data_IF_212694067035
#
_entry.id   IF_212694067035
#
_cell.length_a   1.000
_cell.length_b   1.000
_cell.length_c   1.000
_cell.angle_alpha   90.00
_cell.angle_beta   90.00
_cell.angle_gamma   90.00
#
_symmetry.space_group_name_H-M   'P 1'
#
loop_
_entity.id
_entity.type
_entity.pdbx_description
1 polymer ?
#
# COMPACT_ATOMS: atom_id res chain seq x y z
N UNK A 1 20.50 4.12 -16.35
CA UNK A 1 20.03 3.46 -17.13
C UNK A 1 18.26 3.16 -16.93
N UNK A 2 17.68 4.00 -17.34
CA UNK A 2 16.35 3.69 -16.80
C UNK A 2 15.35 2.21 -17.41
N UNK A 3 15.20 1.47 -16.47
CA UNK A 3 15.07 0.41 -16.91
C UNK A 3 13.64 0.97 -17.04
N UNK A 4 12.76 0.54 -18.35
CA UNK A 4 11.43 0.13 -18.32
C UNK A 4 11.12 -0.28 -18.20
N UNK A 5 9.92 -0.03 -16.99
CA UNK A 5 9.03 -0.79 -16.17
C UNK A 5 8.32 -1.68 -17.19
N UNK A 6 9.04 -2.98 -16.92
CA UNK A 6 8.67 -4.34 -17.65
C UNK A 6 7.46 -4.55 -17.92
N UNK A 7 6.43 -4.12 -18.12
CA UNK A 7 5.06 -4.80 -17.98
C UNK A 7 5.07 -6.41 -17.96
N UNK A 8 3.96 -7.04 -17.52
CA UNK A 8 4.39 -8.73 -17.48
C UNK A 8 4.34 -9.26 -18.56
N UNK A 9 5.04 -9.80 -18.65
CA UNK A 9 5.37 -10.24 -20.50
C UNK A 9 4.38 -11.40 -21.09
N UNK A 10 3.35 -11.36 -20.31
CA UNK A 10 2.31 -11.89 -20.50
C UNK A 10 0.90 -11.58 -20.57
N UNK A 11 0.95 -10.07 -20.35
CA UNK A 11 -0.30 -8.50 -20.37
C UNK A 11 -0.78 -9.28 -21.93
N UNK A 12 -2.34 -10.12 -21.85
CA UNK A 12 -3.05 -9.76 -22.77
C UNK A 12 -3.75 -8.85 -22.03
N UNK A 13 -4.30 -7.96 -23.29
CA UNK A 13 -5.27 -6.65 -23.22
C UNK A 13 -6.60 -7.30 -24.28
N UNK A 14 -7.92 -7.98 -23.71
CA UNK A 14 -9.17 -8.52 -23.71
C UNK A 14 -10.04 -7.69 -23.76
N UNK A 15 -11.23 -7.35 -25.05
CA UNK A 15 -11.92 -6.50 -24.72
C UNK A 15 -12.92 -6.76 -23.52
N UNK A 16 -13.28 -6.38 -22.93
CA UNK A 16 -14.66 -6.92 -22.08
C UNK A 16 -16.17 -6.04 -21.94
N UNK A 17 -16.96 -7.21 -22.33
CA UNK A 17 -18.08 -6.63 -22.80
C UNK A 17 -19.21 -6.70 -21.84
N UNK A 18 -18.54 -6.89 -20.69
CA UNK A 18 -19.65 -6.98 -19.23
C UNK A 18 -19.46 -5.46 -18.94
N UNK A 19 -20.30 -5.00 -17.61
CA UNK A 19 -20.24 -4.43 -16.93
C UNK A 19 -19.07 -3.38 -16.47
N UNK A 20 -18.37 -2.18 -16.24
CA UNK A 20 -17.25 -1.84 -15.53
C UNK A 20 -18.18 -1.91 -13.80
N UNK A 21 -19.14 -2.26 -13.60
CA UNK A 21 -19.44 -2.94 -11.77
C UNK A 21 -20.28 -3.64 -11.96
N UNK A 22 -20.89 -4.08 -10.40
CA UNK A 22 -22.16 -5.17 -10.39
C UNK A 22 -21.25 -6.70 -10.04
N UNK A 23 -22.52 -7.47 -10.27
CA UNK A 23 -21.73 -8.75 -9.78
C UNK A 23 -20.82 -9.02 -9.84
N UNK A 24 -20.29 -8.37 -11.13
CA UNK A 24 -18.76 -9.30 -11.66
C UNK A 24 -17.74 -8.63 -10.45
N UNK A 25 -17.87 -7.34 -9.92
CA UNK A 25 -16.97 -6.86 -9.39
C UNK A 25 -16.62 -7.01 -7.82
N UNK A 26 -18.10 -7.55 -7.47
CA UNK A 26 -18.77 -8.06 -6.11
C UNK A 26 -18.39 -9.64 -6.02
N UNK A 27 -18.30 -10.33 -6.96
CA UNK A 27 -17.28 -11.94 -6.84
C UNK A 27 -15.63 -11.79 -7.39
N UNK A 28 -15.37 -10.68 -7.56
CA UNK A 28 -13.75 -10.50 -7.54
C UNK A 28 -13.44 -9.75 -6.19
N UNK A 29 -14.46 -9.29 -5.57
CA UNK A 29 -13.90 -8.90 -4.64
C UNK A 29 -13.76 -9.60 -2.92
N UNK A 30 -15.01 -10.66 -3.52
CA UNK A 30 -14.60 -11.75 -2.67
C UNK A 30 -13.45 -13.03 -2.71
N UNK A 31 -13.16 -12.69 -4.16
CA UNK A 31 -11.82 -13.97 -3.99
C UNK A 31 -10.48 -12.80 -3.50
N UNK A 32 -10.41 -11.25 -3.61
CA UNK A 32 -9.37 -10.72 -3.12
C UNK A 32 -9.28 -10.51 -1.59
N UNK A 33 -10.99 -10.46 -0.72
CA UNK A 33 -10.92 -10.74 0.73
C UNK A 33 -10.15 -11.81 0.77
N UNK A 34 -10.53 -13.14 0.39
CA UNK A 34 -10.10 -14.15 0.36
C UNK A 34 -8.42 -14.91 0.41
N UNK A 35 -7.91 -14.12 -0.75
CA UNK A 35 -6.59 -14.21 -0.99
C UNK A 35 -5.93 -13.24 -0.14
N UNK A 36 -6.20 -12.22 0.65
CA UNK A 36 -6.17 -10.90 1.76
C UNK A 36 -6.51 -11.98 2.78
N UNK A 37 -6.56 -13.14 3.15
CA UNK A 37 -6.90 -13.83 4.34
C UNK A 37 -8.06 -12.96 5.02
N UNK A 38 -8.83 -12.17 4.58
CA UNK A 38 -9.78 -11.30 5.29
C UNK A 38 -11.20 -11.47 5.16
N UNK A 39 -11.67 -12.68 4.61
CA UNK A 39 -13.24 -12.73 4.03
C UNK A 39 -14.12 -12.47 4.89
N UNK A 40 -13.76 -12.38 6.35
CA UNK A 40 -15.33 -11.83 7.76
C UNK A 40 -14.95 -10.48 7.64
N UNK A 41 -13.82 -10.48 8.49
CA UNK A 41 -13.18 -9.30 9.29
C UNK A 41 -13.55 -8.06 8.04
N UNK A 42 -12.81 -8.41 6.88
CA UNK A 42 -12.93 -7.32 5.79
C UNK A 42 -14.09 -7.06 5.12
N UNK A 43 -14.97 -7.97 5.25
CA UNK A 43 -16.15 -7.79 4.59
C UNK A 43 -17.18 -6.86 5.60
N UNK A 44 -16.76 -6.80 6.95
CA UNK A 44 -17.49 -6.05 8.57
C UNK A 44 -16.82 -4.44 7.93
N UNK A 45 -15.68 -4.63 7.94
CA UNK A 45 -15.13 -3.32 7.69
C UNK A 45 -15.43 -2.81 6.10
N UNK A 46 -15.53 -3.51 5.09
CA UNK A 46 -16.34 -2.78 4.22
C UNK A 46 -17.69 -2.04 3.86
N UNK A 47 -18.76 -2.72 5.23
CA UNK A 47 -19.95 -2.16 5.33
C UNK A 47 -20.32 -0.95 5.82
N UNK A 48 -18.99 -0.51 6.38
CA UNK A 48 -18.77 0.47 6.93
C UNK A 48 -17.99 1.72 6.11
N UNK A 49 -17.42 1.07 4.96
CA UNK A 49 -16.51 1.84 3.80
C UNK A 49 -17.50 2.98 3.19
N UNK A 50 -16.88 4.24 3.21
CA UNK A 50 -17.35 5.32 2.74
C UNK A 50 -19.30 5.51 3.22
N UNK A 51 -19.44 5.12 4.61
CA UNK A 51 -20.80 5.29 4.88
C UNK A 51 -20.47 6.56 5.93
N UNK A 52 -21.59 7.24 6.74
CA UNK A 52 -21.74 8.86 7.44
C UNK A 52 -20.65 8.09 8.58
N UNK A 53 -21.20 7.25 8.70
CA UNK A 53 -20.27 6.57 10.48
C UNK A 53 -19.31 5.40 10.14
N UNK A 54 -18.97 5.83 9.11
CA UNK A 54 -17.81 5.13 9.04
C UNK A 54 -16.36 5.61 8.17
N UNK A 55 -15.56 5.42 7.46
CA UNK A 55 -14.39 5.00 7.25
C UNK A 55 -14.21 5.77 5.31
N UNK A 56 -13.46 6.97 5.15
CA UNK A 56 -13.18 7.21 3.60
C UNK A 56 -12.72 6.12 2.98
N UNK A 57 -12.78 5.65 2.11
CA UNK A 57 -12.10 4.56 0.79
C UNK A 57 -10.37 5.16 1.19
N UNK A 58 -9.56 4.13 1.30
CA UNK A 58 -8.00 4.41 1.06
C UNK A 58 -7.61 4.49 0.13
N UNK A 59 -8.14 4.70 -1.05
CA UNK A 59 -7.63 4.98 -2.82
C UNK A 59 -8.28 6.22 -3.22
N UNK A 60 -9.00 6.36 -3.72
CA UNK A 60 -9.69 7.55 -4.55
C UNK A 60 -10.78 8.30 -4.37
N UNK A 61 -10.72 8.90 -3.42
CA UNK A 61 -11.40 10.25 -2.50
C UNK A 61 -13.11 9.64 -3.15
N UNK A 62 -13.62 8.38 -2.75
CA UNK A 62 -15.02 8.37 -3.00
C UNK A 62 -15.96 9.57 -2.22
N UNK A 63 -16.83 10.12 -2.44
CA UNK A 63 -17.54 11.00 -2.06
C UNK A 63 -18.70 10.05 -1.16
N UNK A 64 -19.17 10.80 0.27
CA UNK A 64 -20.16 9.92 0.74
C UNK A 64 -21.12 10.74 0.68
N UNK A 65 -22.43 9.82 -0.44
CA UNK A 65 -23.86 10.76 -0.31
C UNK A 65 -24.15 10.28 1.18
N UNK A 66 -25.11 11.24 1.19
CA UNK A 66 -26.23 11.40 2.77
C UNK A 66 -26.73 9.76 2.92
N UNK A 67 -27.65 9.09 1.72
CA UNK A 67 -28.32 8.03 1.59
C UNK A 67 -27.22 7.11 0.56
N UNK A 68 -26.74 6.22 1.66
CA UNK A 68 -25.56 5.51 0.89
C UNK A 68 -25.99 3.50 0.74
N UNK A 69 -25.67 3.23 -0.07
CA UNK A 69 -25.79 1.69 -0.43
C UNK A 69 -25.22 1.07 0.17
N UNK A 70 -25.64 -0.50 0.08
CA UNK A 70 -24.54 -0.95 0.76
C UNK A 70 -22.91 -1.47 0.22
N UNK A 71 -23.27 -1.46 -0.95
CA UNK A 71 -21.79 -1.42 -1.76
C UNK A 71 -21.59 -0.06 -2.15
N UNK A 72 -21.58 0.98 -1.65
CA UNK A 72 -21.16 2.83 -2.15
C UNK A 72 -19.40 2.43 -2.13
N UNK A 73 -19.34 1.81 -3.07
CA UNK A 73 -17.60 1.69 -3.25
C UNK A 73 -17.38 1.48 -4.75
N UNK A 74 -16.45 1.58 -5.06
CA UNK A 74 -15.83 0.50 -6.51
C UNK A 74 -14.90 -0.76 -6.00
N UNK A 75 -14.95 -1.02 -6.51
CA UNK A 75 -14.20 -2.26 -6.56
C UNK A 75 -12.37 -2.19 -5.84
N UNK A 76 -11.86 -1.35 -6.81
CA UNK A 76 -10.89 -1.00 -6.70
C UNK A 76 -10.24 -0.49 -5.26
N UNK A 77 -11.37 0.47 -5.11
CA UNK A 77 -11.21 1.29 -3.23
C UNK A 77 -11.28 -0.16 -2.76
N UNK A 78 -12.56 -0.77 -2.73
CA UNK A 78 -12.65 -2.12 -1.35
C UNK A 78 -11.26 -3.29 -1.48
N UNK A 79 -11.09 -3.34 -2.81
CA UNK A 79 -9.44 -3.97 -2.55
C UNK A 79 -7.95 -3.48 -2.21
N UNK A 80 -8.39 -2.39 -2.20
CA UNK A 80 -6.59 -1.35 -1.50
C UNK A 80 -7.06 -1.50 0.04
N UNK A 81 -8.49 -1.39 0.77
CA UNK A 81 -8.76 -1.74 1.73
C UNK A 81 -8.68 -3.19 1.97
N UNK A 82 -8.43 -4.38 1.37
CA UNK A 82 -8.42 -5.25 1.99
C UNK A 82 -6.86 -5.98 2.00
N UNK A 83 -5.84 -4.99 1.12
CA UNK A 83 -4.71 -5.22 1.49
C UNK A 83 -4.36 -4.56 2.63
N UNK A 84 -4.68 -3.01 2.72
CA UNK A 84 -4.07 -2.45 4.47
C UNK A 84 -4.52 -3.60 5.47
N UNK A 85 -5.78 -4.45 5.29
CA UNK A 85 -6.11 -4.84 6.53
C UNK A 85 -5.99 -6.34 6.51
N UNK A 86 -5.01 -6.78 5.77
CA UNK A 86 -4.82 -7.95 5.63
C UNK A 86 -3.93 -9.04 6.21
N UNK A 87 -4.14 -10.02 6.75
CA UNK A 87 -3.16 -10.47 7.81
C UNK A 87 -2.00 -11.52 7.31
N UNK A 88 -1.21 -11.14 6.17
CA UNK A 88 -0.72 -11.62 6.22
C UNK A 88 1.01 -10.37 6.46
N UNK A 89 1.97 -11.01 6.99
CA UNK A 89 2.99 -9.84 7.55
C UNK A 89 4.50 -10.48 6.72
N UNK A 90 5.19 -9.43 6.34
CA UNK A 90 6.41 -9.15 6.05
C UNK A 90 7.27 -9.29 7.61
N UNK A 91 7.75 -9.87 8.03
CA UNK A 91 8.39 -9.94 9.22
C UNK A 91 10.15 -9.53 8.91
N UNK A 92 10.98 -9.51 10.15
CA UNK A 92 12.24 -9.71 9.71
C UNK A 92 12.97 -11.25 8.81
N UNK A 93 12.22 -11.81 9.37
CA UNK A 93 12.59 -13.65 8.73
C UNK A 93 12.10 -13.41 7.10
N UNK A 94 11.33 -12.97 7.03
CA UNK A 94 11.13 -12.64 5.19
C UNK A 94 12.24 -11.64 4.70
N UNK A 95 12.66 -11.14 4.93
CA UNK A 95 13.81 -10.14 4.65
C UNK A 95 15.66 -10.93 4.83
N UNK A 96 15.74 -11.74 6.03
CA UNK A 96 16.50 -13.07 6.35
C UNK A 96 16.44 -13.92 4.40
N UNK A 97 15.17 -14.27 4.48
CA UNK A 97 15.45 -15.29 3.10
C UNK A 97 15.24 -14.48 1.80
N UNK A 98 15.19 -12.99 1.42
CA UNK A 98 14.73 -12.48 0.26
C UNK A 98 16.21 -11.20 -0.01
N UNK A 99 17.49 -11.04 -0.42
CA UNK A 99 18.03 -10.71 -0.50
C UNK A 99 16.92 -9.55 -1.76
N UNK A 100 17.57 -7.94 -1.51
CA UNK A 100 16.61 -6.96 -2.35
C UNK A 100 17.38 -7.22 -3.76
N UNK A 101 18.53 -7.69 -4.87
CA UNK A 101 18.52 -7.79 -5.78
C UNK A 101 17.25 -8.92 -6.58
N UNK A 102 16.69 -9.85 -5.74
CA UNK A 102 15.76 -10.49 -6.01
C UNK A 102 14.08 -9.99 -5.83
N UNK A 103 14.16 -8.92 -4.97
CA UNK A 103 12.79 -8.33 -4.02
C UNK A 103 12.12 -7.71 -5.56
N UNK A 104 13.73 -6.84 -6.35
CA UNK A 104 13.84 -6.36 -7.67
C UNK A 104 13.01 -6.86 -8.73
N UNK A 105 13.87 -8.27 -8.62
CA UNK A 105 12.85 -8.28 -9.86
C UNK A 105 11.45 -8.90 -10.01
N UNK A 106 10.57 -9.27 -8.90
CA UNK A 106 9.14 -9.57 -8.31
C UNK A 106 8.61 -7.38 -9.30
N UNK A 107 7.43 -7.95 -9.73
CA UNK A 107 6.48 -7.05 -10.00
C UNK A 107 5.64 -6.80 -8.50
N UNK A 108 5.30 -5.40 -8.88
CA UNK A 108 4.33 -5.02 -7.67
C UNK A 108 3.51 -5.39 -7.19
N UNK A 109 2.89 -6.65 -7.66
CA UNK A 109 1.52 -7.28 -7.38
C UNK A 109 1.89 -7.94 -6.74
N UNK A 110 3.42 -8.96 -6.57
CA UNK A 110 3.70 -10.03 -5.56
C UNK A 110 4.37 -9.27 -4.79
N UNK A 111 5.12 -7.73 -5.03
CA UNK A 111 5.81 -7.21 -3.31
C UNK A 111 4.92 -7.22 -2.59
N UNK A 112 3.10 -6.03 -3.43
CA UNK A 112 2.60 -6.59 -2.27
C UNK A 112 1.39 -7.47 -1.20
N UNK A 113 1.80 -8.39 -2.30
CA UNK A 113 0.81 -9.43 -1.88
C UNK A 113 1.44 -10.34 -1.21
N UNK A 114 2.95 -9.95 -0.35
CA UNK A 114 3.94 -10.72 0.47
C UNK A 114 3.16 -9.82 1.59
N UNK A 115 2.50 -9.07 1.89
CA UNK A 115 1.97 -8.91 3.43
C UNK A 115 2.66 -6.99 3.74
N UNK A 116 2.66 -6.99 4.95
CA UNK A 116 2.26 -5.72 5.61
C UNK A 116 4.01 -5.76 6.53
N UNK A 117 4.42 -4.79 6.01
CA UNK A 117 5.82 -4.52 6.97
C UNK A 117 5.52 -4.20 8.57
N UNK A 118 6.45 -4.74 9.44
CA UNK A 118 5.93 -4.95 10.69
C UNK A 118 6.89 -4.45 11.59
N UNK A 119 8.45 -4.17 11.43
CA UNK A 119 9.19 -3.85 11.94
C UNK A 119 10.02 -2.06 10.77
N UNK A 120 10.52 -1.46 11.52
CA UNK A 120 11.75 -0.74 10.55
C UNK A 120 12.75 -1.66 10.02
N UNK A 121 13.27 -1.26 9.30
CA UNK A 121 14.03 -1.97 8.69
C UNK A 121 15.46 -1.03 8.04
N UNK A 122 16.93 -1.49 7.39
CA UNK A 122 17.56 -0.80 6.98
C UNK A 122 18.59 -1.25 6.21
N UNK A 123 18.71 -1.03 5.02
CA UNK A 123 19.41 -1.52 3.79
C UNK A 123 20.33 -1.91 4.33
N UNK A 124 21.17 -3.00 4.13
CA UNK A 124 22.76 -3.59 4.19
C UNK A 124 23.15 -4.10 2.83
N UNK A 125 23.81 -3.01 2.19
CA UNK A 125 24.69 -2.98 1.10
C UNK A 125 25.78 -4.96 1.06
N UNK A 126 26.27 -4.99 2.12
CA UNK A 126 27.08 -6.00 2.72
C UNK A 126 26.62 -7.28 2.15
N UNK A 127 25.25 -7.46 2.78
CA UNK A 127 24.74 -8.58 2.70
C UNK A 127 23.33 -8.97 1.43
N UNK A 128 23.34 -7.63 1.19
CA UNK A 128 22.37 -7.49 0.16
C UNK A 128 20.91 -7.47 0.22
N UNK A 129 20.30 -7.29 1.87
CA UNK A 129 19.36 -7.48 2.28
C UNK A 129 18.83 -6.41 3.71
N UNK A 130 17.60 -6.44 3.76
CA UNK A 130 16.93 -5.07 4.81
C UNK A 130 17.43 -6.03 5.88
N UNK A 131 17.83 -5.37 6.53
CA UNK A 131 18.19 -5.93 8.47
C UNK A 131 17.15 -5.14 9.40
N UNK A 132 16.84 -5.80 10.47
CA UNK A 132 16.32 -5.20 11.52
C UNK A 132 16.68 -3.66 12.00
N UNK A 133 16.27 -2.72 12.28
CA UNK A 133 16.31 -1.71 12.94
C UNK A 133 15.40 -1.16 14.36
N UNK A 134 15.52 -0.48 15.21
CA UNK A 134 15.13 0.11 16.24
C UNK A 134 14.14 1.47 15.46
N UNK A 135 13.13 2.16 16.00
CA UNK A 135 12.61 3.21 15.80
C UNK A 135 14.04 4.23 16.04
N UNK A 136 14.69 4.37 17.21
CA UNK A 136 15.26 5.13 18.07
C UNK A 136 16.39 5.08 16.90
N UNK A 137 17.20 3.98 16.18
CA UNK A 137 18.07 3.84 15.41
C UNK A 137 17.49 4.53 14.07
N UNK A 138 16.67 4.21 13.44
CA UNK A 138 15.99 4.86 12.24
C UNK A 138 15.76 6.30 12.25
N UNK A 139 15.02 6.97 13.46
CA UNK A 139 15.21 8.43 13.21
C UNK A 139 16.48 8.79 13.48
N UNK A 140 17.11 8.59 14.36
CA UNK A 140 18.59 9.03 15.05
C UNK A 140 19.17 9.50 13.41
N UNK A 141 19.55 8.19 12.71
CA UNK A 141 20.06 8.00 10.95
C UNK A 141 19.79 8.85 10.24
N UNK A 142 17.87 8.82 9.91
CA UNK A 142 16.96 9.67 9.15
C UNK A 142 17.42 11.23 9.29
N UNK A 143 17.68 11.64 10.51
CA UNK A 143 17.93 12.66 11.30
C UNK A 143 18.83 13.31 10.84
N UNK A 144 19.88 12.52 10.93
CA UNK A 144 21.70 12.75 10.72
C UNK A 144 21.90 13.46 9.37
N UNK A 145 21.45 12.28 8.36
CA UNK A 145 21.70 12.46 7.03
C UNK A 145 20.79 13.78 6.00
N UNK A 146 19.68 13.65 7.18
CA UNK A 146 18.74 15.24 6.40
C UNK A 146 19.60 16.03 7.34
N UNK A 147 20.25 15.86 8.27
CA UNK A 147 20.91 17.75 8.38
C UNK A 147 22.30 17.77 7.87
N UNK A 148 22.68 16.61 7.16
CA UNK A 148 24.09 17.09 6.34
C UNK A 148 23.78 17.55 4.71
N UNK A 149 22.19 17.39 4.55
CA UNK A 149 22.30 18.34 3.22
C UNK A 149 21.89 19.33 3.07
N UNK A 150 22.24 20.23 1.49
CA UNK A 150 21.71 21.34 1.93
C UNK A 150 20.15 21.22 1.56
N UNK A 151 19.42 22.13 2.30
CA UNK A 151 17.93 22.30 2.01
C UNK A 151 17.63 22.57 0.61
N UNK A 152 18.15 22.94 -0.38
CA UNK A 152 17.62 23.06 -1.42
C UNK A 152 17.73 21.35 -2.44
N UNK A 153 18.72 20.78 -2.29
CA UNK A 153 19.30 19.55 -2.51
C UNK A 153 17.77 18.32 -2.15
N UNK A 154 17.38 18.47 -0.92
CA UNK A 154 16.40 17.96 -0.52
C UNK A 154 15.22 17.78 -1.12
N UNK A 155 14.49 16.47 -1.97
CA UNK A 155 12.74 16.62 -1.77
C UNK A 155 12.06 15.89 -1.23
N UNK A 156 11.20 16.20 -0.96
CA UNK A 156 10.28 15.56 0.15
C UNK A 156 8.63 15.10 -0.82
N UNK A 157 8.48 13.81 -0.89
CA UNK A 157 7.31 13.83 -1.48
C UNK A 157 5.83 12.79 -0.42
N UNK A 158 4.94 13.61 -0.94
CA UNK A 158 3.57 12.93 -0.15
C UNK A 158 2.36 12.45 -1.07
N UNK A 159 1.81 11.78 -0.69
CA UNK A 159 0.30 10.68 -1.21
C UNK A 159 -0.28 11.37 -0.70
N UNK A 160 -1.09 11.35 -1.78
CA UNK A 160 -2.98 11.86 -1.85
C UNK A 160 -3.52 10.90 -0.76
N UNK A 161 -2.99 9.84 -0.30
CA UNK A 161 -3.30 8.69 0.91
C UNK A 161 -3.02 9.15 1.84
N UNK A 162 -2.30 10.06 2.38
CA UNK A 162 -1.74 10.20 3.47
C UNK A 162 -3.01 11.75 4.35
N UNK A 163 -3.09 11.37 5.63
CA UNK A 163 -4.18 12.30 6.48
C UNK A 163 -3.62 13.36 5.97
N UNK A 164 -4.58 14.64 5.78
CA UNK A 164 -4.61 16.32 6.37
C UNK A 164 -3.33 16.01 7.24
N UNK A 165 -3.80 16.08 8.38
CA UNK A 165 -2.79 15.86 9.53
C UNK A 165 -1.19 15.27 9.74
N UNK A 166 -1.31 14.08 8.79
CA UNK A 166 0.11 13.88 8.44
C UNK A 166 1.14 14.66 7.25
N UNK A 167 0.04 15.01 6.39
CA UNK A 167 0.50 15.89 4.98
C UNK A 167 1.33 16.80 5.65
N UNK A 168 0.08 17.97 6.27
CA UNK A 168 0.58 18.98 7.20
C UNK A 168 1.61 19.03 8.17
N UNK A 169 1.94 18.23 9.29
CA UNK A 169 3.07 17.79 9.69
C UNK A 169 4.41 17.41 8.93
N UNK A 170 4.40 16.98 8.04
CA UNK A 170 5.13 16.40 6.67
C UNK A 170 5.70 17.68 5.74
N UNK A 171 4.58 18.89 5.76
CA UNK A 171 4.86 19.57 5.73
C UNK A 171 5.53 21.05 6.06
N UNK A 172 5.51 21.12 7.09
CA UNK A 172 6.47 21.75 8.17
C UNK A 172 7.52 21.63 8.28
N UNK A 173 7.82 19.83 8.10
CA UNK A 173 9.31 19.26 8.29
C UNK A 173 9.67 19.37 7.28
N UNK A 174 9.42 19.67 6.13
CA UNK A 174 9.88 20.20 4.69
C UNK A 174 10.63 21.44 4.45
N UNK A 175 9.78 22.34 5.33
CA UNK A 175 9.69 24.02 5.18
C UNK A 175 11.23 24.31 6.28
#
# INVERSE_FOLDING_TARGET
MARSRRLSPNLKVERYDAPAGGWGSVRSLARSLARSHVPFSGSRVLLKQNKPDGFACVSCAWAKPADPRVFEFCENGAKATTWEITHKRVTPEFFDHHPVSELDAWDDHQLEAAGRLTHPMRFDAASDKYVPASWDEAFAEIGRELRELAPDSAVFYTSGRASLETSFMYGLLAR
#
